data_IF_027044212852
#
_entry.id   IF_027044212852
#
_cell.length_a   1.000
_cell.length_b   1.000
_cell.length_c   1.000
_cell.angle_alpha   90.00
_cell.angle_beta   90.00
_cell.angle_gamma   90.00
#
_symmetry.space_group_name_H-M   'P 1'
#
loop_
_entity.id
_entity.type
_entity.pdbx_description
1 polymer ?
#
# COMPACT_ATOMS: atom_id res chain seq x y z
N UNK A 1 -14.51 4.19 13.83
CA UNK A 1 -13.22 3.28 14.24
C UNK A 1 -13.46 3.21 15.05
N UNK A 2 -12.54 2.11 15.82
CA UNK A 2 -12.38 1.83 17.44
C UNK A 2 -11.38 2.40 17.74
N UNK A 3 -11.65 3.04 18.67
CA UNK A 3 -10.87 3.79 19.98
C UNK A 3 -9.44 4.04 20.12
N UNK A 4 -9.29 2.35 19.98
CA UNK A 4 -7.69 1.80 20.20
C UNK A 4 -6.79 2.07 18.92
N UNK A 5 -7.66 2.08 17.34
CA UNK A 5 -6.76 2.02 16.55
C UNK A 5 -6.69 3.59 16.52
N UNK A 6 -7.12 4.51 16.38
CA UNK A 6 -7.00 5.55 16.57
C UNK A 6 -5.97 6.07 17.49
N UNK A 7 -6.00 5.94 18.66
CA UNK A 7 -4.67 5.59 19.73
C UNK A 7 -3.41 5.39 19.40
N UNK A 8 -3.48 3.95 18.89
CA UNK A 8 -2.19 3.43 18.49
C UNK A 8 -1.31 4.69 17.58
N UNK A 9 -2.18 5.14 16.30
CA UNK A 9 -2.11 5.83 14.74
C UNK A 9 -1.57 7.05 15.51
N UNK A 10 -2.31 8.05 16.81
CA UNK A 10 -1.47 9.23 17.08
C UNK A 10 -0.59 9.16 18.05
N UNK A 11 -0.15 8.05 18.22
CA UNK A 11 1.21 7.61 19.35
C UNK A 11 2.46 7.17 18.09
N UNK A 12 2.25 7.25 16.64
CA UNK A 12 3.50 6.61 15.99
C UNK A 12 3.67 8.05 15.43
N UNK A 13 2.16 8.59 14.75
CA UNK A 13 2.19 10.03 13.89
C UNK A 13 3.48 11.22 14.49
N UNK A 14 3.36 11.27 15.93
CA UNK A 14 4.00 12.31 16.65
C UNK A 14 5.81 11.99 16.84
N UNK A 15 5.98 10.63 16.20
CA UNK A 15 7.80 10.16 16.56
C UNK A 15 8.38 10.51 14.76
N UNK A 16 7.82 11.12 13.79
CA UNK A 16 8.80 11.63 12.62
C UNK A 16 8.63 12.44 11.93
N UNK A 17 10.22 12.58 12.49
CA UNK A 17 10.66 13.93 11.21
C UNK A 17 10.53 13.79 10.27
N UNK A 18 10.26 14.79 9.51
CA UNK A 18 9.94 15.03 8.10
C UNK A 18 8.35 15.07 7.84
N UNK A 19 7.46 14.75 8.41
CA UNK A 19 6.30 15.37 7.82
C UNK A 19 5.62 16.10 9.13
N UNK A 20 4.45 16.72 8.02
CA UNK A 20 3.60 17.92 8.73
C UNK A 20 3.28 16.84 10.13
N UNK A 21 2.69 17.96 10.90
CA UNK A 21 2.54 17.23 12.48
C UNK A 21 0.61 16.31 12.46
N UNK A 22 0.47 16.74 11.15
CA UNK A 22 -1.31 16.66 11.07
C UNK A 22 -1.34 16.08 10.03
N UNK A 23 -0.47 15.38 8.87
CA UNK A 23 -0.76 14.95 7.70
C UNK A 23 -1.06 12.89 8.18
N UNK A 24 -2.32 13.20 7.67
CA UNK A 24 -2.38 11.53 7.73
C UNK A 24 -3.11 10.84 6.50
N UNK A 25 -2.91 11.65 5.31
CA UNK A 25 -3.74 11.10 4.36
C UNK A 25 -2.39 11.55 3.05
N UNK A 26 -2.05 10.69 2.00
CA UNK A 26 -1.17 11.10 0.33
C UNK A 26 -1.78 12.47 0.34
N UNK A 27 -2.90 12.44 0.17
CA UNK A 27 -3.70 13.93 -0.60
C UNK A 27 -3.33 15.24 0.25
N UNK A 28 -2.72 15.10 1.60
CA UNK A 28 -1.99 16.53 2.33
C UNK A 28 -0.81 16.63 2.29
N UNK A 29 -0.05 15.90 1.54
CA UNK A 29 1.32 15.73 1.11
C UNK A 29 2.17 16.20 -0.49
N UNK A 30 2.70 16.58 -0.50
CA UNK A 30 3.30 16.84 -1.78
C UNK A 30 4.12 15.44 -2.06
N UNK A 31 4.09 14.82 -3.46
CA UNK A 31 4.55 13.52 -3.30
C UNK A 31 5.80 13.34 -3.31
N UNK A 32 6.99 13.89 -3.04
CA UNK A 32 8.43 13.41 -2.16
C UNK A 32 8.58 13.35 -0.93
N UNK A 33 7.32 14.14 -0.28
CA UNK A 33 6.51 13.76 1.04
C UNK A 33 6.34 12.39 1.62
N UNK A 34 5.40 11.71 0.89
CA UNK A 34 4.49 10.45 0.40
C UNK A 34 5.77 8.87 0.95
N UNK A 35 6.69 8.84 0.45
CA UNK A 35 7.90 8.11 1.24
C UNK A 35 8.38 7.71 2.77
N UNK A 36 7.60 8.77 3.19
CA UNK A 36 8.16 9.27 4.80
C UNK A 36 6.53 8.98 5.54
N UNK A 37 5.47 9.36 4.58
CA UNK A 37 4.49 8.45 4.96
C UNK A 37 4.06 7.32 5.32
N UNK A 38 4.96 6.12 4.00
CA UNK A 38 4.93 4.97 4.04
C UNK A 38 5.51 4.45 5.42
N UNK A 39 6.72 5.09 5.52
CA UNK A 39 7.77 4.90 7.02
C UNK A 39 7.22 4.98 8.39
N UNK A 40 6.19 5.83 8.49
CA UNK A 40 5.63 6.52 9.38
C UNK A 40 4.28 5.03 9.37
N UNK A 41 3.69 4.26 8.22
CA UNK A 41 3.05 3.35 8.52
C UNK A 41 3.76 2.12 8.44
N UNK A 42 4.42 1.64 7.94
CA UNK A 42 6.13 0.82 8.37
C UNK A 42 5.78 0.49 10.32
N UNK A 43 5.88 1.74 10.87
CA UNK A 43 6.17 1.70 12.32
C UNK A 43 5.15 1.20 12.72
N UNK A 44 3.92 0.75 12.30
CA UNK A 44 2.47 0.22 13.06
C UNK A 44 2.73 -1.28 12.89
N UNK A 45 3.66 -1.50 12.29
CA UNK A 45 4.09 -3.10 12.53
C UNK A 45 4.19 -3.68 14.23
N UNK A 46 5.03 -3.08 14.81
CA UNK A 46 5.28 -3.47 16.23
C UNK A 46 3.47 -3.16 17.06
N UNK A 47 2.88 -2.14 16.92
CA UNK A 47 2.23 -1.97 17.92
C UNK A 47 0.94 -2.41 17.62
N UNK A 48 0.97 -2.99 16.30
CA UNK A 48 -0.38 -3.03 15.55
C UNK A 48 -0.50 -5.05 15.92
N UNK A 49 0.56 -5.35 15.51
CA UNK A 49 1.00 -6.96 16.26
C UNK A 49 0.87 -6.96 17.71
N UNK A 50 1.10 -6.11 18.61
CA UNK A 50 1.21 -6.27 20.14
C UNK A 50 -0.76 -6.09 20.31
N UNK A 51 -1.44 -5.28 19.57
CA UNK A 51 -2.72 -5.31 19.76
C UNK A 51 -3.30 -6.55 19.29
N UNK A 52 -3.29 -7.04 18.04
CA UNK A 52 -3.53 -7.98 17.15
C UNK A 52 -3.45 -9.06 18.53
N UNK A 53 -2.38 -9.39 19.20
CA UNK A 53 -2.06 -10.72 20.33
C UNK A 53 -3.09 -10.56 21.23
N UNK A 54 -3.44 -9.33 21.64
CA UNK A 54 -4.40 -9.14 22.97
C UNK A 54 -5.79 -8.64 22.44
N UNK A 55 -6.26 -9.06 21.17
CA UNK A 55 -7.34 -8.93 20.75
C UNK A 55 -8.06 -10.37 20.50
N UNK A 56 -9.68 -10.56 20.04
CA UNK A 56 -10.11 -11.38 19.92
C UNK A 56 -10.09 -11.58 17.86
N UNK A 57 -9.81 -10.35 17.77
CA UNK A 57 -9.54 -10.65 15.77
C UNK A 57 -8.97 -11.87 14.92
N UNK A 58 -10.31 -11.78 14.37
CA UNK A 58 -9.91 -13.67 13.63
C UNK A 58 -9.84 -13.14 12.18
N UNK A 59 -10.14 -12.02 11.60
CA UNK A 59 -10.28 -11.41 10.01
C UNK A 59 -9.79 -10.30 10.04
N UNK A 60 -9.21 -9.78 9.04
CA UNK A 60 -8.43 -8.03 8.65
C UNK A 60 -8.58 -8.42 7.12
N UNK A 61 -9.64 -6.92 6.91
CA UNK A 61 -9.89 -6.42 5.36
C UNK A 61 -8.44 -5.93 6.03
N UNK A 62 -7.50 -5.99 4.17
CA UNK A 62 -6.13 -4.69 4.26
C UNK A 62 -6.23 -4.71 2.72
N UNK A 63 -5.51 -3.75 2.68
CA UNK A 63 -5.14 -3.07 0.90
C UNK A 63 -3.75 -3.53 0.85
N UNK A 64 -2.65 -3.06 -0.45
CA UNK A 64 -1.64 -3.43 -0.44
C UNK A 64 -0.12 -2.46 0.36
N UNK A 65 -0.55 -1.55 1.22
CA UNK A 65 0.01 -0.91 1.44
C UNK A 65 0.82 -1.43 2.66
N UNK A 66 0.34 -2.19 3.53
CA UNK A 66 1.11 -3.26 4.87
C UNK A 66 1.78 -4.31 4.22
N UNK A 67 2.89 -4.45 3.82
CA UNK A 67 4.04 -5.64 3.45
C UNK A 67 4.42 -6.58 4.20
N UNK A 68 4.30 -6.14 5.41
CA UNK A 68 4.70 -6.92 6.99
C UNK A 68 3.02 -7.54 7.69
N UNK A 69 2.23 -6.77 7.07
CA UNK A 69 0.99 -7.57 7.79
C UNK A 69 0.96 -9.06 7.46
N UNK A 70 0.85 -9.67 5.68
CA UNK A 70 0.65 -11.06 5.85
C UNK A 70 1.59 -12.30 6.61
N UNK A 71 2.74 -11.72 7.11
CA UNK A 71 3.73 -12.24 7.98
C UNK A 71 3.12 -12.36 9.25
N UNK A 72 2.57 -10.62 9.71
CA UNK A 72 2.22 -11.24 11.19
C UNK A 72 0.71 -11.81 11.36
N UNK A 73 -0.04 -11.86 10.40
CA UNK A 73 -1.35 -12.92 10.11
C UNK A 73 -1.22 -14.11 10.34
N UNK A 74 -0.38 -14.66 9.42
CA UNK A 74 0.23 -15.80 9.57
C UNK A 74 0.55 -16.40 10.87
N UNK A 75 1.61 -15.28 11.67
CA UNK A 75 1.78 -16.03 12.77
C UNK A 75 0.88 -15.87 13.79
N UNK A 76 0.35 -15.42 13.97
CA UNK A 76 -1.18 -15.09 15.21
C UNK A 76 -2.27 -15.73 14.33
N UNK A 77 -2.39 -16.65 13.25
CA UNK A 77 -3.79 -17.10 12.84
C UNK A 77 -4.68 -16.72 12.65
N UNK A 78 -4.84 -15.15 11.66
CA UNK A 78 -5.74 -14.58 11.84
C UNK A 78 -5.99 -14.60 9.91
N UNK A 79 -7.15 -14.35 9.90
CA UNK A 79 -7.26 -14.92 8.08
C UNK A 79 -7.49 -13.15 7.67
N UNK A 80 -6.75 -13.07 6.19
CA UNK A 80 -6.58 -12.10 5.33
C UNK A 80 -7.60 -12.16 4.26
N UNK A 81 -8.27 -10.43 4.02
CA UNK A 81 -9.20 -10.44 3.01
C UNK A 81 -8.30 -9.34 2.62
N UNK A 82 -7.69 -9.61 1.13
CA UNK A 82 -7.17 -8.56 -0.17
C UNK A 82 -8.22 -7.28 -0.44
N UNK A 83 -8.28 -6.31 -0.53
CA UNK A 83 -8.83 -5.31 -0.70
C UNK A 83 -7.83 -4.54 -1.85
N UNK A 84 -8.61 -4.03 -2.94
CA UNK A 84 -8.29 -3.39 -4.03
C UNK A 84 -8.94 -2.15 -4.24
N UNK A 85 -8.27 -1.03 -4.88
CA UNK A 85 -9.26 -0.14 -5.33
C UNK A 85 -8.80 0.21 -6.50
N UNK A 86 -7.64 -0.36 -7.07
CA UNK A 86 -7.61 0.02 -8.44
C UNK A 86 -8.40 -1.45 -9.40
N UNK A 87 -8.74 -0.87 -10.77
CA UNK A 87 -9.29 -1.79 -11.30
C UNK A 87 -8.33 -3.12 -11.78
N UNK A 88 -8.92 -4.33 -12.44
CA UNK A 88 -8.04 -4.95 -12.93
C UNK A 88 -7.29 -5.10 -14.32
N UNK A 89 -7.09 -3.61 -14.98
CA UNK A 89 -6.46 -3.04 -16.10
C UNK A 89 -5.37 -2.96 -15.54
N UNK A 90 -5.41 -2.18 -14.13
CA UNK A 90 -4.52 -1.17 -13.68
C UNK A 90 -3.41 -2.44 -13.04
N UNK A 91 -4.00 -3.56 -12.58
CA UNK A 91 -3.35 -4.65 -11.75
C UNK A 91 -2.64 -5.24 -12.74
N UNK A 92 -3.05 -5.67 -14.02
CA UNK A 92 -2.30 -6.45 -15.27
C UNK A 92 -1.16 -5.70 -15.71
N UNK A 93 -1.41 -4.30 -15.46
CA UNK A 93 -0.55 -3.65 -16.15
C UNK A 93 0.88 -3.38 -15.41
N UNK A 94 0.74 -3.30 -14.01
CA UNK A 94 2.16 -3.61 -13.14
C UNK A 94 3.15 -4.05 -13.69
N UNK A 95 2.81 -5.19 -14.26
CA UNK A 95 4.04 -5.86 -14.67
C UNK A 95 4.17 -7.97 -13.94
N UNK A 96 5.29 -8.23 -14.08
CA UNK A 96 5.20 -9.58 -13.20
C UNK A 96 6.12 -8.91 -12.23
N UNK A 97 5.75 -9.73 -11.28
CA UNK A 97 6.59 -9.22 -9.75
C UNK A 97 8.25 -9.15 -9.88
N UNK A 98 8.94 -9.87 -11.11
CA UNK A 98 10.00 -9.38 -11.00
C UNK A 98 10.98 -8.42 -11.24
N UNK A 99 9.49 -7.77 -12.91
CA UNK A 99 9.60 -6.31 -13.29
C UNK A 99 9.78 -4.74 -11.87
N UNK A 100 8.94 -5.76 -10.40
CA UNK A 100 8.81 -5.00 -9.38
C UNK A 100 9.40 -4.82 -8.46
N UNK A 101 10.41 -5.72 -8.66
CA UNK A 101 11.37 -6.12 -7.23
C UNK A 101 12.69 -5.28 -8.04
N UNK A 102 13.21 -4.83 -8.73
CA UNK A 102 14.10 -4.32 -9.39
C UNK A 102 14.10 -2.87 -9.85
N UNK A 103 15.19 -2.25 -10.22
CA UNK A 103 15.79 -0.79 -10.38
C UNK A 103 15.17 -0.31 -11.71
N UNK A 104 14.33 -1.51 -12.40
CA UNK A 104 13.71 -1.21 -14.22
C UNK A 104 12.35 -0.39 -13.77
N UNK A 105 13.41 0.88 -13.93
CA UNK A 105 12.19 2.18 -14.49
C UNK A 105 11.52 1.29 -15.78
N UNK A 106 10.21 1.04 -15.50
CA UNK A 106 9.20 0.73 -16.70
C UNK A 106 9.32 2.03 -17.68
N UNK A 107 9.25 1.89 -18.33
CA UNK A 107 9.27 2.89 -19.49
C UNK A 107 7.61 2.82 -20.17
N UNK A 108 7.17 4.41 -20.17
CA UNK A 108 5.94 4.26 -20.74
C UNK A 108 5.58 3.41 -22.15
N UNK A 109 6.45 3.16 -22.72
CA UNK A 109 6.32 1.94 -23.89
C UNK A 109 6.04 0.56 -23.19
N UNK A 110 6.51 0.43 -22.73
CA UNK A 110 6.49 -1.25 -21.86
C UNK A 110 4.67 -1.78 -21.70
N UNK A 111 4.37 -0.23 -21.12
CA UNK A 111 2.68 0.31 -20.72
C UNK A 111 2.01 -0.61 -21.87
N UNK A 112 2.40 -0.39 -23.29
CA UNK A 112 1.88 -0.79 -24.35
C UNK A 112 1.60 -2.42 -24.59
N UNK A 113 2.71 -3.42 -24.10
CA UNK A 113 2.98 -4.39 -24.54
C UNK A 113 1.25 -5.25 -23.85
N UNK A 114 0.52 -5.41 -24.79
CA UNK A 114 -0.63 -6.74 -24.39
C UNK A 114 0.18 -7.96 -23.86
N UNK A 115 -0.20 -7.94 -22.66
CA UNK A 115 0.43 -9.43 -21.78
C UNK A 115 -0.67 -10.54 -21.77
N UNK A 116 0.58 -11.33 -22.93
CA UNK A 116 -0.14 -12.74 -23.39
C UNK A 116 -0.69 -13.36 -21.76
N UNK A 117 -1.66 -13.14 -22.02
CA UNK A 117 -3.16 -14.50 -21.37
C UNK A 117 -3.84 -13.79 -20.11
N UNK A 118 -3.75 -12.29 -19.61
CA UNK A 118 -4.74 -12.50 -18.88
C UNK A 118 -5.87 -10.92 -18.86
N UNK A 119 -5.91 -10.77 -19.66
CA UNK A 119 -7.06 -10.20 -20.18
C UNK A 119 -6.37 -9.41 -21.82
N UNK A 120 -6.81 -9.00 -22.99
CA UNK A 120 -6.44 -8.26 -23.89
C UNK A 120 -7.11 -6.66 -23.28
N UNK A 121 -6.41 -5.92 -22.77
CA UNK A 121 -6.71 -4.62 -22.10
C UNK A 121 -5.09 -3.88 -22.41
N UNK A 122 -4.92 -3.33 -23.21
CA UNK A 122 -4.13 -2.26 -23.21
C UNK A 122 -4.83 -1.03 -23.02
N UNK A 123 -3.35 -0.09 -21.93
CA UNK A 123 -3.81 1.15 -21.46
C UNK A 123 -3.77 1.98 -22.57
N UNK A 124 -4.88 2.82 -22.33
CA UNK A 124 -4.30 4.02 -23.64
C UNK A 124 -3.37 4.74 -22.74
N UNK A 125 -2.31 5.66 -23.69
CA UNK A 125 -0.93 6.78 -23.24
C UNK A 125 -1.47 7.35 -21.92
N UNK A 126 -2.69 8.08 -22.59
CA UNK A 126 -3.12 9.28 -21.96
C UNK A 126 -3.84 8.90 -20.41
N UNK A 127 -3.88 7.39 -20.16
CA UNK A 127 -4.05 6.66 -19.02
C UNK A 127 -3.32 7.35 -17.73
N UNK A 128 -1.77 6.48 -18.57
CA UNK A 128 -0.57 6.19 -17.32
C UNK A 128 -0.13 7.84 -17.23
N UNK A 129 -0.47 8.95 -18.36
CA UNK A 129 0.13 10.07 -18.02
C UNK A 129 -0.11 11.02 -16.71
N UNK A 130 -1.37 10.69 -16.46
CA UNK A 130 -2.31 11.63 -15.36
C UNK A 130 -1.64 10.78 -14.21
N UNK A 131 -1.21 9.48 -14.03
CA UNK A 131 -0.45 9.37 -12.76
C UNK A 131 1.27 9.84 -12.27
N UNK A 132 1.38 10.72 -13.18
CA UNK A 132 2.85 11.34 -12.97
C UNK A 132 2.97 12.76 -12.72
N UNK A 133 1.42 13.10 -12.75
CA UNK A 133 1.39 14.71 -12.19
C UNK A 133 0.30 14.83 -11.42
N UNK A 134 -0.02 14.40 -10.36
CA UNK A 134 -0.70 14.26 -9.47
C UNK A 134 0.50 13.58 -7.66
#
# INVERSE_FOLDING_TARGET
MDKNIYRLYNKISTKIQGLPAEAESISELPIDQIPSLKKAYDKLQDPLTEFLKNSNVNWIIHDFAPYWLPRVATLLGINLVFFSTFNVTSFVSMGPPSALLGDLQQRPEDFKAVPENLCNIAMKLHETVNYQQI
#
